data_IF_694620638840
#
_entry.id   IF_694620638840
#
_cell.length_a   1.000
_cell.length_b   1.000
_cell.length_c   1.000
_cell.angle_alpha   90.00
_cell.angle_beta   90.00
_cell.angle_gamma   90.00
#
_symmetry.space_group_name_H-M   'P 1'
#
loop_
_entity.id
_entity.type
_entity.pdbx_description
1 polymer ?
#
# COMPACT_ATOMS: atom_id res chain seq x y z
N UNK A 1 2.58 8.35 -18.69
CA UNK A 1 1.88 9.12 -18.10
C UNK A 1 2.05 9.33 -16.79
N UNK A 2 2.91 10.34 -15.92
CA UNK A 2 3.62 10.46 -14.92
C UNK A 2 2.28 10.57 -13.92
N UNK A 3 1.94 9.77 -12.78
CA UNK A 3 0.51 10.09 -11.77
C UNK A 3 1.70 11.08 -10.62
N UNK A 4 1.43 12.18 -10.73
CA UNK A 4 1.81 13.36 -9.39
C UNK A 4 2.12 12.54 -8.31
N UNK A 5 3.03 12.28 -7.91
CA UNK A 5 3.30 11.71 -6.32
C UNK A 5 3.13 13.12 -5.59
N UNK A 6 2.05 12.31 -4.68
CA UNK A 6 1.90 13.53 -3.28
C UNK A 6 3.10 14.37 -3.20
N UNK A 7 2.81 15.73 -3.11
CA UNK A 7 4.12 16.86 -2.65
C UNK A 7 4.36 16.46 -1.07
N UNK A 8 5.73 16.11 -1.08
CA UNK A 8 6.33 15.89 0.14
C UNK A 8 5.57 16.96 1.40
N UNK A 9 4.83 18.06 1.22
CA UNK A 9 3.73 18.25 2.22
C UNK A 9 2.77 17.32 2.76
N UNK A 10 1.85 15.87 2.22
CA UNK A 10 1.40 15.31 3.20
C UNK A 10 1.76 14.21 3.85
N UNK A 11 3.34 14.31 4.17
CA UNK A 11 4.21 13.57 4.53
C UNK A 11 4.41 14.11 6.11
N UNK A 12 4.12 15.83 6.08
CA UNK A 12 4.11 16.39 7.69
C UNK A 12 2.80 15.89 8.44
N UNK A 13 1.54 15.61 8.17
CA UNK A 13 0.44 14.72 8.71
C UNK A 13 1.06 13.20 9.38
N UNK A 14 2.03 12.90 8.69
CA UNK A 14 2.16 10.98 8.76
C UNK A 14 2.42 11.00 10.57
N UNK A 15 2.93 11.76 11.37
CA UNK A 15 2.76 11.01 13.17
C UNK A 15 1.66 11.25 13.54
N UNK A 16 0.70 11.95 12.48
CA UNK A 16 -0.87 11.86 13.14
C UNK A 16 -1.36 10.58 12.71
N UNK A 17 -1.30 10.27 11.55
CA UNK A 17 -1.62 8.74 11.52
C UNK A 17 -1.00 7.79 11.80
N UNK A 18 -0.12 7.83 12.71
CA UNK A 18 0.42 6.47 13.41
C UNK A 18 1.47 5.52 12.89
N UNK A 19 2.05 6.36 11.78
CA UNK A 19 3.20 5.95 10.72
C UNK A 19 4.42 5.78 11.16
N UNK A 20 5.03 4.53 10.72
CA UNK A 20 6.95 4.27 11.55
C UNK A 20 7.35 5.17 10.52
N UNK A 21 7.97 6.48 11.21
CA UNK A 21 8.84 7.12 10.42
C UNK A 21 10.19 6.62 10.16
N UNK A 22 10.57 5.61 10.32
CA UNK A 22 11.58 4.32 10.10
C UNK A 22 11.02 4.16 8.48
N UNK A 23 9.70 3.45 8.66
CA UNK A 23 9.49 2.55 7.54
C UNK A 23 9.00 3.27 6.36
N UNK A 24 8.93 5.01 6.54
CA UNK A 24 8.71 5.51 5.49
C UNK A 24 9.28 6.30 4.57
N UNK A 25 11.09 6.22 5.44
CA UNK A 25 12.03 6.18 5.32
C UNK A 25 12.54 5.61 4.23
N UNK A 26 12.40 4.31 4.44
CA UNK A 26 12.69 3.20 3.54
C UNK A 26 11.71 3.19 2.47
N UNK A 27 10.42 3.07 2.16
CA UNK A 27 9.79 3.50 1.06
C UNK A 27 9.94 4.44 0.47
N UNK A 28 10.39 5.61 0.77
CA UNK A 28 11.12 7.04 -0.28
C UNK A 28 11.98 6.57 -0.60
N UNK A 29 13.11 5.93 0.55
CA UNK A 29 14.33 5.16 -0.65
C UNK A 29 14.24 4.18 -2.15
N UNK A 30 13.25 3.54 -1.67
CA UNK A 30 12.97 2.13 -2.72
C UNK A 30 12.55 2.83 -3.92
N UNK A 31 11.91 4.24 -4.32
CA UNK A 31 11.46 4.50 -5.21
C UNK A 31 10.22 3.98 -5.81
N UNK A 32 9.48 5.02 -6.50
CA UNK A 32 8.01 4.68 -6.56
C UNK A 32 7.13 5.62 -5.56
N UNK A 33 5.85 5.55 -6.05
CA UNK A 33 4.80 5.95 -4.98
C UNK A 33 4.31 5.35 -3.63
N UNK A 34 4.34 6.23 -2.80
CA UNK A 34 4.55 5.65 -1.66
C UNK A 34 2.66 5.77 -1.36
N UNK A 35 2.07 4.85 -0.53
CA UNK A 35 1.29 4.68 -0.46
C UNK A 35 0.71 4.07 1.04
N UNK A 36 0.31 4.61 2.19
CA UNK A 36 -0.05 4.02 3.51
C UNK A 36 -1.25 3.11 3.13
N UNK A 37 -1.74 1.44 3.62
CA UNK A 37 -2.77 1.21 3.64
C UNK A 37 -2.94 0.12 5.06
N UNK A 38 -4.37 -0.02 4.69
CA UNK A 38 -4.75 -1.55 5.65
C UNK A 38 -4.96 -2.47 5.05
N UNK A 39 -4.63 -3.59 5.45
CA UNK A 39 -5.29 -4.28 5.45
C UNK A 39 -6.83 -4.67 5.56
N UNK A 40 -7.28 -5.61 4.75
CA UNK A 40 -9.25 -5.93 5.18
C UNK A 40 -9.26 -7.65 4.79
N UNK A 41 -10.14 -8.23 5.42
CA UNK A 41 -10.57 -9.33 5.04
C UNK A 41 -11.61 -9.69 4.07
N UNK A 42 -11.34 -10.29 2.72
CA UNK A 42 -12.66 -10.42 1.66
C UNK A 42 -12.07 -11.77 1.67
N UNK A 43 -13.37 -12.39 2.52
CA UNK A 43 -13.31 -13.96 1.99
C UNK A 43 -12.16 -14.72 2.65
N UNK A 44 -12.06 -15.67 1.74
CA UNK A 44 -10.48 -16.58 2.34
C UNK A 44 -9.36 -15.80 1.34
N UNK A 45 -9.39 -14.48 1.16
CA UNK A 45 -8.29 -13.33 0.54
C UNK A 45 -8.00 -12.05 1.51
N UNK A 46 -7.24 -11.54 1.33
CA UNK A 46 -6.76 -10.13 1.87
C UNK A 46 -6.80 -9.21 0.75
N UNK A 47 -7.32 -7.93 1.22
CA UNK A 47 -6.90 -6.75 0.00
C UNK A 47 -6.28 -5.78 0.58
N UNK A 48 -5.33 -4.75 -0.27
CA UNK A 48 -4.97 -3.76 0.89
C UNK A 48 -5.40 -2.29 0.28
N UNK A 49 -6.38 -1.30 1.04
CA UNK A 49 -6.94 0.19 1.01
C UNK A 49 -6.49 0.37 1.57
N UNK A 50 -6.41 1.94 0.52
CA UNK A 50 -5.42 2.99 1.26
C UNK A 50 -6.06 3.42 2.05
N UNK A 51 -5.35 4.18 2.72
CA UNK A 51 -6.07 5.56 4.11
C UNK A 51 -6.22 6.25 3.66
N UNK A 52 -6.91 7.39 4.12
CA UNK A 52 -7.39 8.46 3.64
C UNK A 52 -6.47 9.46 3.29
N UNK A 53 -6.43 10.10 1.74
CA UNK A 53 -5.39 11.35 1.18
C UNK A 53 -4.43 10.26 0.39
N UNK A 54 -4.72 8.96 0.72
CA UNK A 54 -3.38 7.87 -0.63
C UNK A 54 -4.45 7.17 -1.55
N UNK A 55 -5.27 7.72 -1.06
CA UNK A 55 -6.98 6.73 -2.84
C UNK A 55 -6.50 7.45 -3.82
N UNK A 56 -6.07 8.89 -4.04
CA UNK A 56 -5.65 9.25 -5.26
C UNK A 56 -4.54 8.79 -6.25
N UNK A 57 -3.59 8.32 -5.21
CA UNK A 57 -2.51 6.98 -6.04
C UNK A 57 -3.25 6.30 -6.84
N UNK A 58 -3.88 5.58 -5.98
CA UNK A 58 -4.79 4.45 -6.50
C UNK A 58 -6.23 4.64 -8.09
N UNK A 59 -6.40 5.65 -7.60
CA UNK A 59 -7.01 6.36 -8.23
C UNK A 59 -7.20 6.42 -10.00
N UNK A 60 -5.53 6.82 -10.01
CA UNK A 60 -5.16 7.03 -11.09
C UNK A 60 -4.40 5.77 -11.66
N UNK A 61 -4.04 4.26 -11.00
CA UNK A 61 -4.16 3.46 -11.83
C UNK A 61 -5.16 2.43 -11.41
N UNK A 62 -6.44 2.45 -11.79
CA UNK A 62 -7.88 1.68 -11.98
C UNK A 62 -7.59 1.02 -13.31
N UNK A 63 -7.54 -0.56 -12.83
CA UNK A 63 -7.44 -1.88 -13.42
C UNK A 63 -6.07 -1.79 -14.09
N UNK A 64 -4.90 -0.98 -13.67
CA UNK A 64 -3.19 -0.89 -13.81
C UNK A 64 -2.35 -2.92 -13.32
N UNK A 65 -1.40 -3.17 -13.88
CA UNK A 65 -0.89 -3.76 -13.28
C UNK A 65 0.16 -3.47 -12.40
N UNK A 66 0.81 -3.17 -11.42
CA UNK A 66 1.67 -1.79 -10.45
C UNK A 66 2.76 -3.58 -10.02
N UNK A 67 3.83 -3.10 -9.82
CA UNK A 67 4.40 -3.68 -9.18
C UNK A 67 4.72 -2.70 -7.27
N UNK A 68 4.16 -4.01 -6.39
CA UNK A 68 4.04 -3.71 -5.52
C UNK A 68 5.38 -4.36 -4.51
N UNK A 69 5.47 -3.21 -3.45
CA UNK A 69 6.64 -3.64 -2.38
C UNK A 69 6.20 -3.33 -0.92
N UNK A 70 5.36 -4.58 -0.01
CA UNK A 70 4.93 -4.25 1.43
C UNK A 70 6.13 -3.98 1.68
N UNK A 71 6.10 -3.03 2.55
CA UNK A 71 7.29 -2.37 3.62
C UNK A 71 6.65 -2.40 5.74
N UNK A 72 7.00 -3.75 6.12
CA UNK A 72 6.77 -4.22 7.13
C UNK A 72 7.51 -3.80 8.17
N UNK A 73 7.23 -4.07 9.78
CA UNK A 73 7.69 -3.89 10.94
C UNK A 73 9.39 -5.08 10.89
N UNK A 74 9.96 -4.55 11.37
CA UNK A 74 11.18 -5.86 11.57
C UNK A 74 11.88 -5.90 10.41
N UNK A 75 11.93 -5.14 9.28
CA UNK A 75 12.70 -5.12 7.97
C UNK A 75 12.56 -6.08 7.45
N UNK A 76 11.17 -6.71 7.46
CA UNK A 76 10.34 -7.51 6.05
C UNK A 76 9.66 -7.15 5.30
N UNK A 77 10.16 -7.35 4.05
CA UNK A 77 9.64 -6.75 2.68
C UNK A 77 8.91 -8.06 1.69
N UNK A 78 7.77 -7.17 1.29
CA UNK A 78 7.13 -8.55 0.12
C UNK A 78 6.54 -7.86 -0.94
N UNK A 79 7.50 -8.12 -1.97
CA UNK A 79 7.19 -7.65 -3.68
C UNK A 79 6.76 -8.33 -4.38
N UNK A 80 5.63 -7.98 -5.18
CA UNK A 80 4.40 -8.66 -6.21
C UNK A 80 3.96 -7.62 -7.68
N UNK A 81 3.63 -8.36 -8.44
CA UNK A 81 2.82 -7.55 -9.22
C UNK A 81 1.42 -8.13 -8.67
N UNK A 82 0.78 -6.88 -8.84
CA UNK A 82 -1.09 -6.60 -8.21
C UNK A 82 -1.37 -5.80 -9.02
N UNK A 83 -2.55 -6.26 -9.10
CA UNK A 83 -4.45 -5.87 -10.22
C UNK A 83 -4.54 -4.69 -8.96
N UNK A 84 -4.75 -3.17 -9.60
CA UNK A 84 -5.40 -2.21 -8.64
C UNK A 84 -7.41 -2.31 -9.27
N UNK A 85 -7.60 -2.62 -8.07
CA UNK A 85 -9.56 -2.77 -8.82
C UNK A 85 -10.23 -1.96 -7.73
N UNK A 86 -11.36 -2.30 -7.18
CA UNK A 86 -12.27 -1.97 -7.05
C UNK A 86 -13.07 -2.52 -5.43
N UNK A 87 -13.24 -2.28 -4.63
CA UNK A 87 -13.74 -3.01 -3.44
C UNK A 87 -15.16 -1.77 -2.54
N UNK A 88 -16.08 -2.28 -2.68
CA UNK A 88 -17.29 -1.75 -2.15
C UNK A 88 -16.56 -0.06 -2.28
N UNK A 89 -16.64 0.66 -3.56
CA UNK A 89 -16.62 1.85 -4.49
C UNK A 89 -15.02 2.14 -4.20
N UNK A 90 -14.25 1.81 -2.98
CA UNK A 90 -12.84 2.26 -2.92
C UNK A 90 -11.58 1.65 -3.41
N UNK A 91 -10.98 2.08 -4.36
CA UNK A 91 -9.71 1.06 -5.00
C UNK A 91 -9.00 0.43 -3.94
N UNK A 92 -8.64 -0.57 -4.23
CA UNK A 92 -7.63 -1.50 -3.74
C UNK A 92 -6.52 -2.13 -4.36
N UNK A 93 -5.72 -2.62 -3.59
CA UNK A 93 -4.71 -3.71 -4.41
C UNK A 93 -5.11 -5.55 -3.90
N UNK A 94 -5.49 -5.96 -4.75
CA UNK A 94 -5.47 -7.20 -4.46
C UNK A 94 -4.06 -8.02 -4.40
N UNK A 95 -3.92 -9.03 -3.39
CA UNK A 95 -2.88 -9.46 -2.81
C UNK A 95 -2.48 -10.98 -3.20
N UNK A 96 -1.72 -11.18 -3.52
CA UNK A 96 -1.31 -12.79 -3.85
C UNK A 96 -1.50 -13.55 -2.43
N UNK A 97 -2.22 -14.72 -2.45
CA UNK A 97 -2.71 -15.79 -1.31
C UNK A 97 -1.28 -15.91 -0.55
N UNK A 98 -0.37 -16.59 -1.44
CA UNK A 98 0.85 -16.37 -0.95
C UNK A 98 1.49 -15.52 0.09
N UNK A 99 1.09 -14.32 0.07
CA UNK A 99 1.20 -13.24 1.56
C UNK A 99 0.04 -13.42 2.71
N UNK A 100 -1.13 -14.55 2.02
CA UNK A 100 -2.22 -14.29 3.18
C UNK A 100 -1.70 -14.47 4.70
N UNK A 101 -0.95 -15.73 5.17
CA UNK A 101 -0.29 -15.91 6.21
C UNK A 101 0.32 -14.34 6.81
N UNK A 102 1.43 -13.94 5.80
CA UNK A 102 1.70 -12.77 6.69
C UNK A 102 0.88 -11.56 6.57
N UNK A 103 -0.20 -11.54 5.71
CA UNK A 103 -1.40 -10.19 5.77
C UNK A 103 -2.13 -10.74 7.02
N UNK A 104 -2.20 -11.45 7.25
CA UNK A 104 -3.44 -12.29 8.50
C UNK A 104 -2.54 -11.34 10.32
N UNK A 105 -1.80 -12.24 10.55
CA UNK A 105 -0.79 -11.49 11.35
C UNK A 105 -1.12 -9.88 10.99
N UNK A 106 -1.02 -9.29 10.59
CA UNK A 106 -0.69 -7.13 10.27
C UNK A 106 -2.61 -7.09 10.14
N UNK A 107 -3.41 -7.95 9.70
CA UNK A 107 -4.92 -7.60 9.36
C UNK A 107 -5.47 -7.86 11.07
N UNK A 108 -5.07 -8.90 11.99
CA UNK A 108 -5.67 -9.41 13.25
C UNK A 108 -5.27 -8.28 14.65
N UNK A 109 -4.27 -7.20 13.64
CA UNK A 109 -3.26 -6.82 14.98
C UNK A 109 -3.96 -5.20 14.21
N UNK A 110 -4.57 -4.94 13.38
CA UNK A 110 -5.38 -3.19 12.59
C UNK A 110 -3.78 -2.71 12.52
N UNK A 111 -2.87 -3.24 12.24
CA UNK A 111 -1.68 -2.30 11.65
C UNK A 111 -1.53 -2.26 10.41
N UNK A 112 -1.05 -0.95 10.59
CA UNK A 112 -1.03 0.20 9.04
C UNK A 112 0.37 -0.48 8.47
N UNK A 113 0.30 -0.54 7.28
CA UNK A 113 1.55 -1.01 6.20
C UNK A 113 1.79 -0.05 5.29
N UNK A 114 2.74 0.45 4.89
CA UNK A 114 2.98 1.29 3.57
C UNK A 114 3.84 0.42 2.61
N UNK A 115 3.28 0.89 1.16
CA UNK A 115 3.92 0.01 -0.03
C UNK A 115 4.17 1.03 -0.88
N UNK A 116 5.77 0.13 -1.55
CA UNK A 116 5.48 1.61 -2.61
C UNK A 116 5.33 0.63 -3.97
N UNK A 117 4.97 1.56 -4.78
CA UNK A 117 3.53 1.08 -6.20
C UNK A 117 4.24 1.72 -7.16
N UNK A 118 4.68 0.65 -8.11
CA UNK A 118 5.46 1.32 -9.35
C UNK A 118 4.58 0.69 -10.88
N UNK A 119 4.29 1.70 -11.90
CA UNK A 119 3.36 0.93 -13.16
C UNK A 119 4.87 0.15 -13.90
N UNK A 120 4.14 -1.28 -13.78
CA UNK A 120 5.05 -1.66 -14.94
C UNK A 120 5.26 -1.06 -16.31
N UNK A 121 6.23 -0.58 -16.66
CA UNK A 121 6.33 -0.41 -18.23
C UNK A 121 6.35 -1.05 -19.00
#
# INVERSE_FOLDING_TARGET
MLVPVPREANYHALPQWGVDAVLLREALREGGQVVIMRFVKNGSQYIARPIEGFDQILNALAGVLVNTTLILDGGRRASFIARVGTYHGARVIYLPKKLNRIVEEYWREDRQVIATISVLE
#
